data_IF_648663635572
#
_entry.id   IF_648663635572
#
_cell.length_a   1.000
_cell.length_b   1.000
_cell.length_c   1.000
_cell.angle_alpha   90.00
_cell.angle_beta   90.00
_cell.angle_gamma   90.00
#
_symmetry.space_group_name_H-M   'P 1'
#
loop_
_entity.id
_entity.type
_entity.pdbx_description
1 polymer ?
#
# COMPACT_ATOMS: atom_id res chain seq x y z
N UNK A 1 29.07 -5.26 -10.06
CA UNK A 1 27.73 -5.48 -10.13
C UNK A 1 27.15 -5.45 -8.76
N UNK A 2 25.60 -4.83 -8.25
CA UNK A 2 25.35 -5.12 -7.14
C UNK A 2 25.09 -7.06 -7.15
N UNK A 3 25.61 -7.74 -5.99
CA UNK A 3 24.92 -8.89 -6.02
C UNK A 3 23.07 -9.20 -6.33
N UNK A 4 22.60 -9.88 -7.09
CA UNK A 4 21.05 -10.38 -7.16
C UNK A 4 20.82 -10.33 -5.87
N UNK A 5 19.54 -9.95 -4.91
CA UNK A 5 19.34 -10.25 -3.52
C UNK A 5 17.41 -11.22 -3.75
N UNK A 6 17.20 -10.94 -5.10
CA UNK A 6 15.77 -11.51 -5.66
C UNK A 6 15.90 -13.32 -5.33
N UNK A 7 16.28 -14.01 -4.43
CA UNK A 7 17.03 -15.54 -4.36
C UNK A 7 15.83 -15.74 -3.27
N UNK A 8 14.85 -15.50 -2.56
CA UNK A 8 14.20 -16.31 -1.60
C UNK A 8 13.70 -17.70 -1.86
N UNK A 9 14.42 -18.96 -0.91
CA UNK A 9 14.26 -20.32 -1.89
C UNK A 9 12.55 -20.78 -1.72
N UNK A 10 12.53 -21.28 -2.49
CA UNK A 10 11.14 -21.79 -2.70
C UNK A 10 10.71 -23.24 -2.20
N UNK A 11 10.95 -23.64 -0.76
CA UNK A 11 10.75 -24.69 -0.26
C UNK A 11 9.43 -25.87 -0.69
N UNK A 12 8.55 -24.80 -1.09
CA UNK A 12 7.25 -25.91 -1.59
C UNK A 12 6.61 -25.84 -2.75
N UNK A 13 7.54 -25.58 -3.16
CA UNK A 13 7.27 -25.28 -5.12
C UNK A 13 5.60 -23.88 -5.47
N UNK A 14 6.06 -22.90 -4.53
CA UNK A 14 4.45 -22.09 -4.46
C UNK A 14 4.76 -21.88 -6.06
N UNK A 15 5.54 -21.67 -7.10
CA UNK A 15 5.77 -21.42 -8.37
C UNK A 15 4.46 -22.04 -9.19
N UNK A 16 4.35 -23.44 -8.98
CA UNK A 16 3.50 -24.30 -9.36
C UNK A 16 2.08 -23.98 -9.19
N UNK A 17 1.62 -23.09 -8.28
CA UNK A 17 0.45 -22.81 -8.34
C UNK A 17 0.16 -21.37 -8.87
N UNK A 18 1.17 -20.55 -9.41
CA UNK A 18 1.07 -19.28 -10.27
C UNK A 18 0.66 -20.08 -11.84
N UNK A 19 0.00 -19.12 -12.28
CA UNK A 19 -0.16 -19.45 -14.30
C UNK A 19 1.00 -19.03 -14.47
N UNK A 20 1.18 -18.93 -15.92
CA UNK A 20 2.32 -18.47 -16.72
C UNK A 20 2.06 -16.86 -16.67
N UNK A 21 1.39 -16.50 -16.80
CA UNK A 21 0.95 -15.11 -16.73
C UNK A 21 1.09 -14.07 -15.61
N UNK A 22 0.78 -14.85 -14.00
CA UNK A 22 1.10 -14.51 -12.78
C UNK A 22 2.71 -14.33 -12.83
N UNK A 23 3.42 -15.61 -13.43
CA UNK A 23 4.59 -15.48 -13.70
C UNK A 23 5.31 -14.18 -13.97
N UNK A 24 4.98 -13.63 -15.11
CA UNK A 24 5.36 -12.88 -16.23
C UNK A 24 5.13 -11.64 -15.53
N UNK A 25 3.97 -11.37 -15.00
CA UNK A 25 3.88 -10.30 -14.44
C UNK A 25 4.45 -9.94 -13.16
N UNK A 26 4.58 -11.00 -12.14
CA UNK A 26 5.81 -10.64 -11.12
C UNK A 26 7.48 -10.34 -11.85
N UNK A 27 7.50 -11.06 -12.32
CA UNK A 27 9.21 -10.94 -13.13
C UNK A 27 9.60 -10.02 -14.05
N UNK A 28 8.13 -9.14 -14.42
CA UNK A 28 8.12 -7.78 -14.93
C UNK A 28 8.40 -6.79 -14.06
N UNK A 29 7.83 -6.97 -13.00
CA UNK A 29 7.56 -5.69 -12.19
C UNK A 29 9.23 -6.25 -11.00
N UNK A 30 9.55 -7.66 -10.64
CA UNK A 30 10.88 -7.85 -10.00
C UNK A 30 11.87 -6.88 -11.03
N UNK A 31 12.06 -7.21 -12.02
CA UNK A 31 13.11 -6.73 -13.16
C UNK A 31 12.76 -5.30 -13.62
N UNK A 32 12.28 -4.38 -13.11
CA UNK A 32 11.39 -3.05 -13.27
C UNK A 32 12.42 -2.18 -11.47
N UNK A 33 11.83 -3.36 -10.77
CA UNK A 33 12.18 -2.71 -8.99
C UNK A 33 13.82 -3.20 -8.96
N UNK A 34 14.24 -3.97 -9.57
CA UNK A 34 15.97 -3.88 -9.67
C UNK A 34 16.38 -2.83 -10.14
N UNK A 35 16.10 -2.56 -11.51
CA UNK A 35 16.56 -1.55 -12.43
C UNK A 35 16.01 -0.37 -12.30
N UNK A 36 15.35 0.31 -12.03
CA UNK A 36 14.45 1.32 -11.67
C UNK A 36 14.91 1.86 -9.57
N UNK A 37 14.68 1.42 -9.33
CA UNK A 37 14.14 1.47 -7.54
C UNK A 37 15.12 1.43 -7.40
N UNK A 38 15.45 0.16 -6.55
CA UNK A 38 16.61 -0.01 -5.67
C UNK A 38 17.55 0.62 -5.89
N UNK A 39 18.37 0.98 -7.14
CA UNK A 39 19.75 1.64 -7.30
C UNK A 39 19.79 3.21 -6.25
N UNK A 40 18.30 3.36 -6.28
CA UNK A 40 18.54 5.60 -5.87
C UNK A 40 17.23 5.36 -4.73
N UNK A 41 16.46 4.36 -4.36
CA UNK A 41 15.70 4.50 -3.15
C UNK A 41 16.07 4.67 -1.78
N UNK A 42 17.65 4.22 -1.39
CA UNK A 42 17.98 4.50 -0.52
C UNK A 42 18.65 5.83 -0.12
N UNK A 43 18.94 6.80 -1.32
CA UNK A 43 19.37 8.08 -0.68
C UNK A 43 17.87 8.88 -0.79
N UNK A 44 16.90 8.65 -1.68
CA UNK A 44 16.04 9.02 -1.55
C UNK A 44 14.77 8.68 -0.07
N UNK A 45 15.16 7.96 0.48
CA UNK A 45 14.73 7.55 1.98
C UNK A 45 15.75 8.75 3.03
N UNK A 46 17.05 8.82 2.58
CA UNK A 46 18.00 9.62 3.56
C UNK A 46 17.67 10.76 3.24
N UNK A 47 17.39 11.52 2.39
CA UNK A 47 17.07 13.05 1.84
C UNK A 47 15.41 13.56 2.16
N UNK A 48 14.51 12.11 2.56
CA UNK A 48 13.10 12.25 2.72
C UNK A 48 12.25 12.64 1.84
N UNK A 49 12.37 12.19 0.44
CA UNK A 49 11.89 12.61 -1.09
C UNK A 49 11.37 11.44 -1.89
N UNK A 50 10.04 11.57 -2.38
CA UNK A 50 9.88 10.39 -3.18
C UNK A 50 10.65 11.05 -4.41
N UNK A 51 10.70 9.41 -5.18
CA UNK A 51 11.41 9.78 -6.60
C UNK A 51 10.44 9.53 -7.66
N UNK A 52 9.87 11.14 -7.95
CA UNK A 52 8.47 11.18 -8.69
C UNK A 52 8.97 10.48 -10.24
N UNK A 53 10.21 10.65 -10.62
CA UNK A 53 10.72 9.85 -11.75
C UNK A 53 10.32 8.26 -11.90
N UNK A 54 9.95 7.86 -11.22
CA UNK A 54 9.24 5.89 -11.19
C UNK A 54 8.58 6.23 -11.32
N UNK A 55 7.17 7.21 -11.24
CA UNK A 55 5.87 7.19 -12.07
C UNK A 55 5.51 6.60 -13.17
N UNK A 56 6.15 7.18 -14.23
CA UNK A 56 6.11 6.54 -15.62
C UNK A 56 6.56 5.22 -15.79
N UNK A 57 7.75 5.11 -14.79
CA UNK A 57 7.95 3.15 -14.83
C UNK A 57 7.17 2.49 -14.12
N UNK A 58 6.03 3.20 -13.13
CA UNK A 58 4.84 2.05 -12.10
C UNK A 58 3.49 2.41 -13.47
N UNK A 59 3.58 3.44 -14.45
CA UNK A 59 2.29 3.04 -14.96
C UNK A 59 2.52 1.87 -15.99
N UNK A 60 3.78 2.05 -16.74
CA UNK A 60 4.08 1.27 -18.05
C UNK A 60 4.62 -0.83 -17.16
N UNK A 61 4.86 -0.83 -16.16
CA UNK A 61 4.44 -2.25 -15.82
C UNK A 61 3.44 -2.68 -15.22
N UNK A 62 1.98 -1.91 -15.52
CA UNK A 62 0.55 -1.99 -14.71
C UNK A 62 0.49 -1.68 -13.83
N UNK A 63 1.42 -1.27 -12.59
CA UNK A 63 1.32 -1.18 -11.16
C UNK A 63 -0.44 -0.34 -10.89
N UNK A 64 -0.65 0.76 -11.61
CA UNK A 64 -1.55 1.53 -11.65
C UNK A 64 -3.24 0.79 -12.30
N UNK A 65 -4.00 0.43 -11.05
CA UNK A 65 -5.28 -0.26 -11.64
C UNK A 65 -4.97 -1.56 -12.54
N UNK A 66 -4.29 -2.38 -12.11
CA UNK A 66 -4.21 -4.09 -12.69
C UNK A 66 -5.79 -4.31 -13.11
N UNK A 67 -6.36 -4.45 -12.16
CA UNK A 67 -7.39 -5.11 -12.14
C UNK A 67 -8.52 -3.88 -12.95
N UNK A 68 -8.50 -2.72 -12.76
CA UNK A 68 -9.39 -2.12 -13.85
C UNK A 68 -9.37 -2.44 -15.16
N UNK A 69 -10.38 -2.50 -15.83
CA UNK A 69 -10.94 -2.71 -16.94
C UNK A 69 -10.07 -2.24 -18.22
N UNK A 70 -9.91 -2.81 -19.44
CA UNK A 70 -8.58 -1.88 -20.51
C UNK A 70 -9.63 -1.30 -20.96
N UNK A 71 -10.93 -0.90 -20.82
CA UNK A 71 -11.51 0.20 -21.63
C UNK A 71 -11.51 1.60 -20.54
N UNK A 72 -11.05 1.36 -19.54
CA UNK A 72 -10.40 2.57 -18.79
C UNK A 72 -9.01 2.38 -18.74
N UNK A 73 -8.36 1.88 -19.48
CA UNK A 73 -6.91 2.14 -19.65
C UNK A 73 -6.10 1.07 -18.38
N UNK A 74 -6.75 0.31 -17.49
CA UNK A 74 -6.34 -0.75 -16.59
C UNK A 74 -6.00 -1.55 -17.13
N UNK A 75 -4.81 -2.48 -16.91
CA UNK A 75 -4.65 -3.93 -17.40
C UNK A 75 -5.28 -5.41 -17.34
N UNK A 76 -6.96 -4.95 -16.77
CA UNK A 76 -7.89 -6.42 -17.02
C UNK A 76 -7.39 -7.72 -16.27
N UNK A 77 -6.35 -7.29 -15.41
CA UNK A 77 -5.56 -8.67 -14.84
C UNK A 77 -6.63 -8.88 -13.00
N UNK A 78 -6.30 -9.97 -13.11
CA UNK A 78 -6.65 -10.73 -11.48
C UNK A 78 -5.81 -10.39 -10.46
N UNK A 79 -6.80 -10.39 -9.46
CA UNK A 79 -6.66 -9.84 -7.86
C UNK A 79 -5.25 -10.85 -7.44
N UNK A 80 -4.44 -11.77 -7.96
CA UNK A 80 -3.25 -12.22 -7.53
C UNK A 80 -1.88 -11.65 -8.52
N UNK A 81 -1.86 -11.37 -10.11
CA UNK A 81 -1.25 -10.39 -10.20
C UNK A 81 -1.72 -8.85 -10.02
N UNK A 82 -2.23 -8.29 -9.15
CA UNK A 82 -2.12 -7.52 -8.39
C UNK A 82 -1.46 -7.72 -6.91
N UNK A 83 -1.36 -8.94 -6.42
CA UNK A 83 -0.59 -8.95 -5.74
C UNK A 83 0.81 -9.23 -5.28
N UNK A 84 1.12 -10.06 -6.57
CA UNK A 84 2.53 -10.04 -6.93
C UNK A 84 3.00 -8.75 -7.57
N UNK A 85 2.27 -7.71 -7.92
CA UNK A 85 3.04 -6.57 -8.59
C UNK A 85 3.00 -5.81 -7.27
N UNK A 86 2.09 -5.64 -6.06
CA UNK A 86 2.50 -4.92 -5.05
C UNK A 86 3.66 -5.57 -4.15
N UNK A 87 3.61 -7.04 -3.95
CA UNK A 87 5.03 -7.80 -3.32
C UNK A 87 6.15 -7.41 -3.76
N UNK A 88 6.17 -7.08 -5.59
CA UNK A 88 7.85 -7.16 -6.00
C UNK A 88 8.26 -5.70 -5.57
N UNK A 89 7.00 -4.67 -5.78
CA UNK A 89 7.31 -3.18 -5.65
C UNK A 89 7.90 -3.04 -3.92
N UNK A 90 7.26 -3.25 -3.35
CA UNK A 90 7.73 -3.60 -1.65
C UNK A 90 8.51 -4.08 -1.06
N UNK A 91 9.38 -4.87 -2.35
CA UNK A 91 10.79 -5.62 -1.81
C UNK A 91 11.71 -4.45 -2.32
N UNK A 92 11.38 -3.36 -3.00
CA UNK A 92 12.40 -2.52 -3.30
C UNK A 92 11.79 -1.70 -2.26
N UNK A 93 10.48 -1.23 -2.21
CA UNK A 93 10.38 -0.14 -1.02
C UNK A 93 8.67 0.21 -0.23
N UNK A 94 8.71 0.15 0.60
CA UNK A 94 6.90 0.08 1.16
C UNK A 94 6.39 1.67 0.71
N UNK A 95 7.02 2.50 0.18
CA UNK A 95 6.38 4.17 0.15
C UNK A 95 6.71 3.81 -1.10
N UNK A 96 7.07 2.85 -2.47
CA UNK A 96 6.88 3.15 -3.49
C UNK A 96 5.38 2.35 -3.87
N UNK A 97 5.46 1.06 -2.96
CA UNK A 97 4.30 0.04 -2.93
C UNK A 97 2.80 1.06 -2.63
N UNK A 98 3.31 2.16 -1.82
CA UNK A 98 1.85 2.75 -1.02
C UNK A 98 1.33 3.88 -2.19
N UNK A 99 2.12 4.33 -2.85
CA UNK A 99 2.24 5.27 -3.90
C UNK A 99 1.16 4.43 -4.90
N UNK A 100 1.81 3.29 -5.41
CA UNK A 100 1.05 2.51 -6.26
C UNK A 100 -0.30 2.15 -5.60
N UNK A 101 -0.37 1.47 -4.70
CA UNK A 101 -2.01 0.80 -4.10
C UNK A 101 -2.56 1.99 -3.77
N UNK A 102 -2.20 3.40 -3.52
CA UNK A 102 -3.18 4.50 -3.29
C UNK A 102 -3.52 4.37 -4.57
N UNK A 103 -3.01 4.74 -5.47
CA UNK A 103 -3.14 5.06 -7.22
C UNK A 103 -4.58 4.07 -7.50
N UNK A 104 -4.37 2.83 -7.31
CA UNK A 104 -4.74 1.99 -7.70
C UNK A 104 -6.15 1.73 -6.90
N UNK A 105 -5.96 1.35 -5.68
CA UNK A 105 -7.52 0.91 -4.82
C UNK A 105 -8.32 2.03 -3.98
N UNK A 106 -7.64 3.20 -3.92
CA UNK A 106 -8.24 4.31 -3.49
C UNK A 106 -8.31 5.74 -3.90
N UNK A 107 -7.78 5.29 -5.23
CA UNK A 107 -8.39 6.84 -5.88
C UNK A 107 -8.93 5.68 -7.53
N UNK A 108 -8.28 5.03 -8.44
CA UNK A 108 -9.40 4.19 -9.39
C UNK A 108 -10.11 3.37 -9.11
N UNK A 109 -10.04 3.06 -7.98
CA UNK A 109 -11.56 1.60 -7.56
C UNK A 109 -12.31 2.57 -7.20
N UNK A 110 -12.49 3.53 -6.32
CA UNK A 110 -13.68 4.22 -6.06
C UNK A 110 -14.21 5.17 -7.10
N UNK A 111 -14.03 5.63 -8.21
CA UNK A 111 -14.24 5.79 -9.35
C UNK A 111 -14.71 5.02 -10.47
N UNK A 112 -14.11 3.95 -10.63
CA UNK A 112 -14.39 2.86 -11.84
C UNK A 112 -16.05 2.16 -10.78
N UNK A 113 -15.80 1.94 -9.33
CA UNK A 113 -17.19 1.55 -8.62
C UNK A 113 -18.05 2.33 -8.06
N UNK A 114 -18.08 3.31 -8.14
CA UNK A 114 -18.91 4.38 -7.50
C UNK A 114 -19.45 6.00 -8.61
N UNK A 115 -18.10 6.01 -9.47
CA UNK A 115 -18.10 6.94 -10.28
C UNK A 115 -19.67 6.86 -10.96
N UNK A 116 -19.96 8.18 -12.01
CA UNK A 116 -20.57 7.84 -13.70
C UNK A 116 -19.47 7.22 -14.34
N UNK A 117 -20.25 7.15 -15.63
CA UNK A 117 -19.36 6.88 -17.17
C UNK A 117 -18.58 8.31 -17.31
N UNK A 118 -19.00 9.22 -17.01
CA UNK A 118 -18.02 10.38 -17.57
C UNK A 118 -17.06 11.04 -16.76
N UNK A 119 -17.60 10.24 -15.25
CA UNK A 119 -16.28 10.73 -14.43
C UNK A 119 -15.38 9.25 -14.97
N UNK A 120 -15.28 7.94 -14.68
CA UNK A 120 -14.72 6.69 -15.35
C UNK A 120 -14.29 7.42 -16.60
N UNK A 121 -14.83 7.92 -17.38
CA UNK A 121 -13.89 7.87 -19.10
C UNK A 121 -12.87 9.86 -18.68
N UNK A 122 -13.39 10.35 -18.20
CA UNK A 122 -12.25 11.44 -17.96
C UNK A 122 -11.08 11.21 -16.89
N UNK A 123 -11.36 10.20 -15.67
CA UNK A 123 -9.84 10.51 -14.81
C UNK A 123 -9.34 8.93 -15.21
N UNK A 124 -9.96 8.03 -15.06
CA UNK A 124 -9.35 6.39 -15.41
C UNK A 124 -8.16 6.62 -16.34
N UNK A 125 -8.58 6.99 -17.60
CA UNK A 125 -7.03 6.43 -18.61
C UNK A 125 -5.77 7.78 -18.51
N UNK A 126 -6.35 8.67 -17.21
CA UNK A 126 -4.82 9.32 -17.20
C UNK A 126 -4.29 9.16 -15.90
N UNK A 127 -4.71 8.43 -14.85
CA UNK A 127 -4.41 7.86 -13.98
C UNK A 127 -3.99 6.21 -14.13
N UNK A 128 -4.43 5.69 -14.84
CA UNK A 128 -3.55 4.69 -15.16
C UNK A 128 -2.26 4.72 -16.30
N UNK A 129 -2.43 5.76 -17.16
CA UNK A 129 -0.89 6.40 -17.62
C UNK A 129 0.06 7.06 -16.79
N UNK A 130 -0.46 6.96 -15.42
CA UNK A 130 0.40 8.08 -14.39
C UNK A 130 0.50 9.98 -14.70
N UNK A 131 -0.15 10.09 -16.28
CA UNK A 131 -0.79 11.79 -15.91
C UNK A 131 -1.47 12.23 -15.05
N UNK A 132 -2.17 12.02 -14.57
CA UNK A 132 -2.53 12.58 -13.02
C UNK A 132 -1.91 11.35 -11.92
N UNK A 133 -1.78 11.72 -11.18
CA UNK A 133 -1.90 11.29 -9.49
C UNK A 133 -2.78 11.42 -8.77
N UNK A 134 -3.21 10.62 -7.84
CA UNK A 134 -4.70 10.62 -7.12
C UNK A 134 -4.09 10.66 -5.81
N UNK A 135 -4.69 11.12 -4.70
CA UNK A 135 -5.10 10.92 -2.95
C UNK A 135 -6.33 10.71 -2.72
N UNK A 136 -6.20 9.71 -1.77
CA UNK A 136 -7.03 10.03 -0.98
C UNK A 136 -7.51 10.22 0.50
N UNK A 137 -8.76 10.55 0.98
CA UNK A 137 -8.83 11.88 2.34
C UNK A 137 -10.08 10.67 2.84
N UNK A 138 -9.38 10.50 3.47
CA UNK A 138 -10.66 9.90 4.54
C UNK A 138 -10.50 9.99 6.24
N UNK A 139 -9.01 9.79 6.41
CA UNK A 139 -8.57 10.33 8.20
C UNK A 139 -7.97 11.70 8.28
N UNK A 140 -8.38 12.30 9.53
CA UNK A 140 -8.55 13.39 10.15
C UNK A 140 -7.28 13.40 11.07
N UNK A 141 -7.33 14.65 11.63
CA UNK A 141 -6.74 15.11 12.86
C UNK A 141 -7.21 13.94 13.49
N UNK A 142 -8.41 14.10 14.37
CA UNK A 142 -9.12 13.62 15.46
C UNK A 142 -9.67 12.17 15.19
N UNK A 143 -9.56 11.61 14.11
CA UNK A 143 -10.42 10.65 13.40
C UNK A 143 -9.58 9.50 12.72
N UNK A 144 -8.81 8.95 12.99
CA UNK A 144 -7.98 7.95 12.43
C UNK A 144 -8.84 6.64 12.76
N UNK A 145 -8.45 5.96 13.86
CA UNK A 145 -9.84 4.50 13.52
C UNK A 145 -10.99 4.68 13.95
N UNK A 146 -11.55 5.59 13.87
CA UNK A 146 -12.81 5.73 14.04
C UNK A 146 -12.99 6.48 12.85
N UNK A 147 -13.29 6.57 11.41
CA UNK A 147 -13.65 7.56 10.50
C UNK A 147 -14.84 8.15 10.37
N UNK A 148 -15.70 7.56 10.99
CA UNK A 148 -17.08 7.26 11.36
C UNK A 148 -17.39 9.18 11.86
N UNK A 149 -16.89 9.23 12.69
CA UNK A 149 -17.19 10.65 13.76
C UNK A 149 -16.33 11.68 12.17
N UNK A 150 -15.77 11.54 11.21
CA UNK A 150 -15.31 12.58 10.21
C UNK A 150 -16.27 14.02 10.60
N UNK A 151 -15.32 15.33 10.39
CA UNK A 151 -15.95 16.25 10.37
C UNK A 151 -16.36 17.14 9.05
N UNK A 152 -15.08 16.43 8.50
CA UNK A 152 -14.96 17.36 7.29
C UNK A 152 -16.38 17.12 6.39
N UNK A 153 -17.10 18.20 5.81
CA UNK A 153 -18.32 18.28 5.64
C UNK A 153 -18.55 19.44 4.29
N UNK A 154 -19.71 18.58 3.39
CA UNK A 154 -20.30 19.76 2.39
C UNK A 154 -21.60 20.21 2.15
N UNK A 155 -21.54 21.06 1.88
CA UNK A 155 -23.52 21.86 1.42
C UNK A 155 -23.80 21.88 0.24
N UNK A 156 -24.55 21.65 0.03
CA UNK A 156 -25.05 21.85 -1.28
C UNK A 156 -26.18 23.33 -1.80
N UNK A 157 -24.91 23.72 -2.60
CA UNK A 157 -25.64 25.66 -2.67
C UNK A 157 -26.04 25.84 -4.05
N UNK A 158 -27.26 24.36 -4.85
CA UNK A 158 -27.63 24.35 -6.19
C UNK A 158 -26.66 24.09 -7.51
N UNK A 159 -25.62 25.04 -7.27
CA UNK A 159 -24.82 24.92 -8.59
C UNK A 159 -23.56 24.36 -8.46
N UNK A 160 -22.96 24.42 -7.06
CA UNK A 160 -22.39 23.45 -6.70
C UNK A 160 -22.21 23.05 -5.22
N UNK A 161 -20.86 22.19 -4.64
CA UNK A 161 -21.15 21.77 -3.66
C UNK A 161 -20.05 22.89 -2.46
N UNK A 162 -20.08 23.21 -1.47
CA UNK A 162 -19.19 24.24 -0.62
C UNK A 162 -18.55 23.45 0.16
N UNK A 163 -17.68 22.59 0.09
CA UNK A 163 -16.76 21.49 1.06
C UNK A 163 -15.97 22.22 2.04
N UNK A 164 -15.81 21.68 3.30
CA UNK A 164 -14.98 22.65 4.26
C UNK A 164 -14.53 21.04 4.92
N UNK A 165 -13.32 21.94 5.34
CA UNK A 165 -13.21 20.42 6.68
C UNK A 165 -11.09 20.44 6.39
N UNK A 166 -10.38 19.30 6.78
CA UNK A 166 -8.65 19.09 6.96
C UNK A 166 -9.02 17.25 6.82
N UNK A 167 -7.94 16.70 6.12
CA UNK A 167 -7.45 15.49 5.86
C UNK A 167 -6.38 15.40 6.47
N UNK A 168 -5.46 13.63 7.11
CA UNK A 168 -4.56 14.04 7.60
C UNK A 168 -3.95 12.63 6.92
N UNK A 169 -2.43 12.54 7.11
CA UNK A 169 -1.57 11.47 6.93
C UNK A 169 -1.86 11.31 5.04
N UNK A 170 -2.00 12.25 3.93
CA UNK A 170 -2.74 11.77 2.90
C UNK A 170 -1.12 10.94 1.87
N UNK A 171 -1.34 10.11 1.60
CA UNK A 171 -0.29 10.05 0.45
C UNK A 171 0.06 10.23 -0.82
N UNK A 172 0.57 10.63 -1.11
CA UNK A 172 0.55 11.28 -2.74
C UNK A 172 0.05 12.70 -2.78
N UNK A 173 -0.09 13.49 -1.55
CA UNK A 173 -1.15 14.71 -1.47
C UNK A 173 -0.21 15.70 -1.63
N UNK A 174 1.15 15.77 -1.80
CA UNK A 174 1.76 16.54 -2.20
C UNK A 174 1.81 17.06 -3.52
N UNK A 175 1.70 16.10 -4.69
CA UNK A 175 1.47 16.12 -5.98
C UNK A 175 0.49 15.66 -6.74
N UNK A 176 -1.09 15.20 -5.82
CA UNK A 176 -1.38 14.26 -6.19
C UNK A 176 -2.63 15.39 -7.38
N UNK A 177 -2.51 15.13 -8.56
CA UNK A 177 -3.94 16.29 -9.34
C UNK A 177 -5.47 15.84 -9.20
N UNK A 178 -5.59 14.89 -8.78
CA UNK A 178 -6.93 14.71 -8.06
C UNK A 178 -6.97 14.04 -6.38
N UNK A 179 -7.88 14.83 -5.58
CA UNK A 179 -8.05 13.89 -4.36
C UNK A 179 -9.32 13.24 -3.99
N UNK A 180 -9.78 12.11 -3.75
CA UNK A 180 -10.92 11.41 -3.72
C UNK A 180 -11.13 11.70 -2.12
N UNK A 181 -12.02 12.37 -1.79
CA UNK A 181 -12.53 12.76 -0.63
C UNK A 181 -13.95 12.76 0.08
N UNK A 182 -13.56 11.97 1.38
CA UNK A 182 -15.22 11.34 1.86
C UNK A 182 -15.22 12.81 2.98
N UNK A 183 -16.94 12.86 2.63
CA UNK A 183 -17.28 13.99 3.46
C UNK A 183 -18.88 13.67 4.08
N UNK A 184 -19.28 14.46 4.70
CA UNK A 184 -20.97 14.59 4.95
C UNK A 184 -21.09 15.15 4.81
N UNK A 185 -22.30 15.11 3.78
CA UNK A 185 -23.67 16.23 3.86
C UNK A 185 -24.27 16.78 4.89
N UNK A 186 -25.43 17.73 4.41
CA UNK A 186 -25.88 18.18 5.59
C UNK A 186 -26.94 17.21 6.63
N UNK A 187 -27.06 15.79 6.03
CA UNK A 187 -28.05 15.37 6.65
C UNK A 187 -26.98 14.07 7.44
N UNK A 188 -25.64 14.39 7.48
CA UNK A 188 -24.62 13.71 8.25
C UNK A 188 -24.53 12.03 7.34
N UNK A 189 -24.65 11.91 6.27
CA UNK A 189 -24.48 10.55 5.27
C UNK A 189 -23.39 11.13 4.84
N UNK A 190 -22.10 10.41 4.30
CA UNK A 190 -20.93 10.16 4.01
C UNK A 190 -20.67 10.26 2.58
N UNK A 191 -20.45 10.71 1.67
CA UNK A 191 -20.13 10.49 0.18
C UNK A 191 -19.13 11.06 -0.79
N UNK A 192 -18.23 10.36 -1.71
CA UNK A 192 -17.23 10.94 -1.80
C UNK A 192 -17.44 11.91 -3.26
N UNK A 193 -16.26 12.72 -2.95
CA UNK A 193 -16.40 13.37 -3.94
C UNK A 193 -14.99 13.82 -4.53
N UNK A 194 -14.82 14.11 -5.79
CA UNK A 194 -13.47 14.42 -6.78
C UNK A 194 -13.26 15.58 -6.72
N UNK A 195 -11.98 15.85 -5.83
CA UNK A 195 -11.40 17.23 -5.71
C UNK A 195 -10.35 17.36 -6.82
N UNK A 196 -9.86 18.76 -7.35
CA UNK A 196 -9.41 18.41 -8.48
C UNK A 196 -8.17 19.69 -7.92
N UNK A 197 -6.51 19.64 -8.37
CA UNK A 197 -5.84 20.63 -7.92
C UNK A 197 -6.09 22.04 -8.14
N UNK A 198 -5.75 22.86 -7.62
CA UNK A 198 -6.32 24.45 -8.03
C UNK A 198 -7.56 24.79 -7.80
N UNK A 199 -8.26 24.01 -7.45
CA UNK A 199 -9.84 24.43 -6.95
C UNK A 199 -9.19 25.63 -5.52
N UNK A 200 -9.71 27.07 -5.95
CA UNK A 200 -9.30 27.88 -4.58
C UNK A 200 -10.30 27.53 -3.40
N UNK A 201 -9.34 27.54 -2.48
CA UNK A 201 -9.32 27.30 -1.01
C UNK A 201 -8.88 25.39 -0.62
N UNK A 202 -8.27 25.35 -1.79
CA UNK A 202 -7.57 23.79 -1.56
C UNK A 202 -6.38 23.57 -1.84
N UNK A 203 -5.91 23.40 -0.82
CA UNK A 203 -4.31 23.26 -0.36
C UNK A 203 -3.77 21.92 -0.10
N UNK A 204 -2.55 21.59 -0.33
CA UNK A 204 -2.12 20.18 0.50
C UNK A 204 -0.46 20.30 0.66
N UNK A 205 -0.52 21.16 2.44
CA UNK A 205 0.67 20.87 2.82
C UNK A 205 1.49 19.46 2.92
N UNK A 206 3.07 19.78 2.87
CA UNK A 206 3.49 18.32 2.94
C UNK A 206 4.11 18.13 4.57
N UNK A 207 3.83 17.09 4.93
CA UNK A 207 4.06 16.51 6.46
C UNK A 207 5.50 16.04 6.25
N UNK A 208 6.38 17.03 6.96
CA UNK A 208 7.84 16.78 7.25
C UNK A 208 8.18 15.49 8.43
N UNK A 209 9.79 15.68 9.13
CA UNK A 209 10.06 14.79 9.79
C UNK A 209 9.54 13.52 10.55
N UNK A 210 9.44 12.60 9.05
CA UNK A 210 8.65 11.34 9.43
C UNK A 210 9.85 10.24 9.73
N UNK A 211 9.75 9.19 10.43
CA UNK A 211 11.12 8.34 10.64
C UNK A 211 10.23 7.46 9.87
N UNK A 212 9.07 7.28 9.36
CA UNK A 212 9.05 6.01 8.53
C UNK A 212 8.74 6.29 7.52
N UNK A 213 8.27 5.72 6.40
CA UNK A 213 7.71 6.15 4.87
C UNK A 213 8.47 6.83 4.20
N UNK A 214 9.63 7.19 4.46
CA UNK A 214 10.50 8.70 4.26
C UNK A 214 10.60 9.12 2.61
N UNK A 215 11.02 8.07 1.95
CA UNK A 215 10.82 7.88 0.96
C UNK A 215 8.84 8.12 -0.13
N UNK A 216 8.21 8.23 0.34
CA UNK A 216 7.05 8.39 0.24
C UNK A 216 6.41 9.92 0.90
N UNK A 217 5.95 10.60 -0.51
CA UNK A 217 5.36 12.22 0.10
C UNK A 217 3.80 11.92 0.72
N UNK A 218 3.98 12.91 1.72
CA UNK A 218 2.41 12.32 3.08
C UNK A 218 2.51 13.49 3.18
N UNK A 219 1.45 14.16 2.96
CA UNK A 219 0.45 15.76 3.23
C UNK A 219 -0.74 15.38 3.90
N UNK A 220 -1.07 16.98 4.38
CA UNK A 220 -2.84 16.86 4.79
C UNK A 220 -3.61 17.42 3.36
N UNK A 221 -4.96 17.39 3.55
CA UNK A 221 -5.58 18.26 2.20
C UNK A 221 -6.74 19.49 3.43
N UNK A 222 -6.64 20.51 2.88
CA UNK A 222 -7.20 21.49 3.49
C UNK A 222 -8.31 22.15 2.85
N UNK A 223 -9.31 22.04 3.40
CA UNK A 223 -10.71 23.26 2.70
C UNK A 223 -11.08 23.99 3.47
N UNK A 224 -10.93 24.96 2.74
CA UNK A 224 -11.48 26.57 3.07
C UNK A 224 -12.37 26.62 1.95
N UNK A 225 -13.77 26.70 2.31
CA UNK A 225 -14.95 27.24 1.14
C UNK A 225 -14.82 26.73 -0.59
N UNK A 226 -13.85 25.37 -0.43
CA UNK A 226 -13.71 24.98 -1.75
C UNK A 226 -15.30 24.64 -2.37
N UNK A 227 -15.42 24.88 -3.46
CA UNK A 227 -16.01 24.94 -4.53
C UNK A 227 -16.31 23.46 -5.60
N UNK A 228 -16.98 22.48 -5.05
CA UNK A 228 -16.89 21.39 -6.10
C UNK A 228 -17.75 21.27 -7.09
N UNK A 229 -17.52 21.30 -8.12
CA UNK A 229 -18.92 21.16 -9.10
C UNK A 229 -19.37 19.96 -9.00
N UNK A 230 -20.63 19.79 -9.13
CA UNK A 230 -21.92 19.03 -8.78
C UNK A 230 -21.72 17.57 -9.62
N UNK A 231 -21.22 17.80 -10.49
CA UNK A 231 -20.08 16.63 -11.78
C UNK A 231 -19.59 15.89 -10.82
N UNK A 232 -19.16 16.29 -9.75
CA UNK A 232 -17.50 15.65 -8.87
C UNK A 232 -18.09 14.78 -8.28
N UNK A 233 -19.24 14.96 -7.76
CA UNK A 233 -19.74 14.21 -7.00
C UNK A 233 -20.05 12.57 -6.82
N UNK A 234 -19.23 11.68 -6.81
CA UNK A 234 -19.65 10.03 -6.89
C UNK A 234 -20.88 9.53 -6.48
N UNK A 235 -21.93 9.50 -7.06
CA UNK A 235 -23.39 9.00 -7.29
C UNK A 235 -23.51 7.01 -6.38
N UNK A 236 -22.87 6.78 -6.78
CA UNK A 236 -23.00 5.18 -6.41
C UNK A 236 -23.34 4.49 -5.36
N UNK A 237 -22.67 4.77 -4.11
CA UNK A 237 -23.13 4.48 -2.53
C UNK A 237 -22.22 5.33 -1.79
N UNK A 238 -23.20 5.78 -0.72
CA UNK A 238 -23.15 6.52 0.26
C UNK A 238 -23.13 5.86 1.45
N UNK A 239 -22.28 6.31 2.42
CA UNK A 239 -22.61 6.06 3.96
C UNK A 239 -20.95 5.32 4.26
N UNK A 240 -20.36 4.77 5.50
CA UNK A 240 -19.28 4.50 5.67
C UNK A 240 -18.53 3.54 4.50
N UNK A 241 -19.47 2.28 4.00
CA UNK A 241 -19.38 0.85 3.44
C UNK A 241 -18.49 1.71 2.11
N UNK A 242 -18.72 2.54 1.66
CA UNK A 242 -17.75 2.94 0.27
C UNK A 242 -16.70 3.16 0.93
N UNK A 243 -15.78 4.04 1.40
CA UNK A 243 -14.57 3.98 1.85
C UNK A 243 -14.03 3.11 2.19
N UNK A 244 -14.82 1.63 3.48
CA UNK A 244 -14.39 0.64 3.63
C UNK A 244 -13.99 -0.32 2.38
N UNK A 245 -14.67 -0.45 1.06
CA UNK A 245 -14.62 -0.93 0.31
C UNK A 245 -13.62 -1.17 -0.34
N UNK A 246 -13.27 0.44 -0.36
CA UNK A 246 -11.78 1.12 -0.94
C UNK A 246 -10.27 0.60 -0.07
N UNK A 247 -10.85 0.66 1.65
CA UNK A 247 -10.03 -0.23 2.26
C UNK A 247 -9.17 -1.67 2.44
N UNK A 248 -10.32 -1.96 1.65
CA UNK A 248 -10.13 -3.85 1.48
C UNK A 248 -9.35 -4.26 0.71
N UNK A 249 -9.47 -3.42 -0.54
CA UNK A 249 -8.80 -3.36 -2.33
C UNK A 249 -7.54 -3.19 -1.52
N UNK A 250 -7.20 -1.93 -0.73
CA UNK A 250 -5.75 -1.74 -0.57
C UNK A 250 -5.08 -2.36 0.87
N UNK A 251 -5.88 -3.05 1.53
CA UNK A 251 -5.38 -4.03 2.75
C UNK A 251 -5.02 -5.12 2.03
N UNK A 252 -5.48 -5.83 1.15
CA UNK A 252 -5.45 -7.04 -0.09
C UNK A 252 -3.61 -6.88 -0.52
N UNK A 253 -3.72 -5.74 -1.37
CA UNK A 253 -2.51 -4.97 -1.76
C UNK A 253 -1.24 -5.29 -0.39
N UNK A 254 -1.60 -4.78 0.43
CA UNK A 254 -0.17 -4.45 1.68
C UNK A 254 -0.06 -5.75 2.10
N UNK A 255 -1.25 -7.06 2.18
CA UNK A 255 -0.90 -8.22 2.67
C UNK A 255 -0.16 -9.02 2.13
N UNK A 256 -0.15 -8.70 0.85
CA UNK A 256 1.25 -9.44 -0.56
C UNK A 256 2.45 -8.73 0.03
N UNK A 257 2.34 -6.88 -0.54
CA UNK A 257 3.70 -5.97 0.05
C UNK A 257 4.16 -6.35 1.05
N UNK A 258 3.93 -6.53 2.15
CA UNK A 258 4.92 -7.24 2.99
C UNK A 258 5.76 -8.08 2.91
N UNK A 259 5.12 -9.25 2.23
CA UNK A 259 6.21 -10.51 1.93
C UNK A 259 7.07 -10.01 1.52
N UNK A 260 7.37 -9.22 0.22
CA UNK A 260 8.07 -8.49 -0.29
C UNK A 260 9.48 -7.85 0.87
N UNK A 261 8.59 -6.89 1.55
CA UNK A 261 9.81 -6.54 1.94
C UNK A 261 10.47 -6.96 3.49
N UNK A 262 10.08 -8.40 3.62
CA UNK A 262 10.51 -9.49 3.89
C UNK A 262 11.25 -10.24 3.05
N UNK A 263 10.94 -10.55 1.96
CA UNK A 263 12.10 -11.15 1.44
C UNK A 263 13.23 -10.87 1.31
N UNK A 264 13.13 -9.21 1.41
CA UNK A 264 14.61 -8.83 0.85
C UNK A 264 14.89 -8.56 2.47
N UNK A 265 14.72 -8.35 3.24
CA UNK A 265 15.18 -8.94 4.46
C UNK A 265 15.76 -10.00 4.57
N UNK A 266 15.44 -11.28 4.56
CA UNK A 266 16.00 -12.41 4.58
C UNK A 266 16.82 -12.96 3.72
N UNK A 267 16.67 -12.65 2.11
CA UNK A 267 17.63 -12.52 1.20
C UNK A 267 19.06 -11.84 1.34
N UNK A 268 19.32 -10.25 1.97
CA UNK A 268 20.33 -9.76 2.58
C UNK A 268 20.82 -10.44 3.57
N UNK A 269 20.00 -10.62 4.81
CA UNK A 269 20.62 -11.18 5.86
C UNK A 269 21.20 -12.51 5.56
N UNK A 270 20.46 -13.49 4.94
CA UNK A 270 21.57 -14.84 4.61
C UNK A 270 22.54 -14.71 3.71
N UNK A 271 22.76 -13.49 2.61
CA UNK A 271 24.19 -13.48 2.13
C UNK A 271 24.96 -12.74 3.17
N UNK A 272 24.62 -11.55 3.84
CA UNK A 272 25.23 -11.14 5.10
C UNK A 272 26.34 -12.53 5.48
N UNK A 273 25.12 -13.06 6.14
CA UNK A 273 25.65 -14.82 7.23
C UNK A 273 26.35 -15.42 6.55
N UNK A 274 26.58 -15.57 5.33
CA UNK A 274 27.11 -16.42 4.51
C UNK A 274 28.68 -15.95 4.04
N UNK A 275 28.69 -14.65 3.73
CA UNK A 275 30.14 -13.46 4.31
C UNK A 275 30.78 -12.98 5.08
N UNK A 276 29.93 -13.49 6.16
CA UNK A 276 30.96 -12.48 7.29
C UNK A 276 31.43 -13.98 7.87
N UNK A 277 32.48 -12.99 8.22
CA UNK A 277 33.09 -14.42 9.37
C UNK A 277 33.39 -13.52 10.30
N UNK A 278 33.44 -14.38 11.98
CA UNK A 278 33.39 -14.54 12.92
C UNK A 278 33.97 -15.74 13.67
N UNK A 279 35.00 -15.95 14.32
CA UNK A 279 35.34 -16.53 14.95
C UNK A 279 35.68 -18.27 13.70
N UNK A 280 36.60 -17.11 12.95
CA UNK A 280 37.08 -18.45 12.24
C UNK A 280 36.17 -18.68 11.65
N UNK A 281 34.68 -18.62 10.95
CA UNK A 281 33.92 -19.60 10.26
C UNK A 281 32.39 -18.47 9.68
N UNK A 282 31.99 -18.53 8.48
CA UNK A 282 30.79 -17.55 8.41
C UNK A 282 29.75 -18.03 9.49
N UNK A 283 29.12 -16.69 9.73
CA UNK A 283 27.72 -16.35 10.71
C UNK A 283 27.38 -17.12 10.43
N UNK A 284 26.74 -17.64 9.35
CA UNK A 284 25.48 -18.40 9.04
C UNK A 284 25.98 -19.91 9.84
N UNK A 285 26.98 -20.42 9.96
CA UNK A 285 27.15 -21.32 10.53
C UNK A 285 27.42 -21.66 12.23
N UNK A 286 26.95 -20.70 12.66
CA UNK A 286 26.19 -20.34 13.93
C UNK A 286 24.80 -21.10 14.37
N UNK A 287 24.28 -22.01 15.18
CA UNK A 287 22.83 -22.57 15.61
C UNK A 287 22.21 -21.61 15.69
N UNK A 288 22.25 -20.40 16.34
CA UNK A 288 21.22 -18.72 16.78
C UNK A 288 21.14 -18.25 14.97
N UNK A 289 22.14 -18.25 14.63
CA UNK A 289 21.71 -17.72 12.87
C UNK A 289 20.99 -18.71 12.40
N UNK A 290 21.10 -20.21 12.71
CA UNK A 290 20.34 -20.97 11.42
C UNK A 290 18.98 -20.77 12.17
N UNK A 291 18.94 -20.90 13.41
CA UNK A 291 17.79 -20.93 14.01
C UNK A 291 16.92 -19.84 13.47
N UNK A 292 17.10 -18.38 13.22
CA UNK A 292 16.60 -17.23 13.18
C UNK A 292 16.21 -17.59 10.97
N UNK A 293 17.14 -17.84 10.26
CA UNK A 293 17.13 -18.31 9.15
C UNK A 293 15.70 -19.25 9.23
N UNK A 294 15.56 -19.81 8.97
CA UNK A 294 14.49 -21.48 9.65
C UNK A 294 13.69 -20.80 10.01
N UNK A 295 13.13 -20.31 10.70
CA UNK A 295 11.86 -19.30 11.14
C UNK A 295 11.52 -18.27 9.88
N UNK A 296 12.41 -17.63 9.72
CA UNK A 296 11.92 -16.65 8.69
C UNK A 296 11.45 -16.94 7.42
N UNK A 297 11.89 -18.36 7.24
CA UNK A 297 11.59 -18.74 5.80
C UNK A 297 10.47 -19.33 5.74
N UNK A 298 10.41 -19.93 7.10
CA UNK A 298 9.12 -20.60 7.42
C UNK A 298 7.66 -19.76 7.61
N UNK A 299 8.26 -18.72 7.98
CA UNK A 299 7.40 -17.56 8.29
C UNK A 299 6.61 -16.71 7.02
N UNK A 300 7.68 -16.23 6.01
CA UNK A 300 7.45 -16.25 4.72
C UNK A 300 6.64 -16.95 4.14
N UNK A 301 6.86 -18.86 4.11
CA UNK A 301 6.37 -19.45 3.03
C UNK A 301 4.97 -19.58 3.60
N UNK A 302 4.47 -19.50 4.99
CA UNK A 302 3.39 -19.19 5.53
C UNK A 302 2.45 -18.28 5.02
N UNK A 303 2.70 -16.89 4.98
CA UNK A 303 2.30 -15.87 4.38
C UNK A 303 2.07 -15.73 2.77
N UNK A 304 2.86 -16.23 2.07
CA UNK A 304 2.67 -16.64 0.78
C UNK A 304 1.44 -17.76 0.25
N UNK A 305 1.42 -18.62 1.10
CA UNK A 305 0.15 -19.39 0.87
C UNK A 305 -0.70 -18.99 1.49
N UNK A 306 -0.98 -17.64 2.58
CA UNK A 306 -2.24 -17.31 2.84
C UNK A 306 -2.76 -16.13 2.03
N UNK A 307 -1.52 -15.40 1.74
CA UNK A 307 -1.85 -14.36 0.52
C UNK A 307 -2.59 -15.02 -1.19
N UNK A 308 -1.67 -16.22 -1.22
CA UNK A 308 -2.20 -16.71 -2.48
C UNK A 308 -3.51 -17.76 -2.48
N UNK A 309 -4.10 -18.16 -1.35
CA UNK A 309 -5.27 -18.58 -1.28
C UNK A 309 -6.35 -17.20 -0.88
N UNK A 310 -6.01 -16.23 -0.24
CA UNK A 310 -6.97 -15.09 -0.10
C UNK A 310 -6.72 -14.43 -1.50
N UNK A 311 -6.13 -14.42 -2.75
CA UNK A 311 -6.06 -14.18 -4.12
C UNK A 311 -7.16 -14.78 -5.00
N UNK A 312 -6.72 -16.39 -4.49
CA UNK A 312 -8.05 -17.31 -5.13
C UNK A 312 -9.54 -16.82 -4.77
N UNK A 313 -9.68 -16.25 -3.37
CA UNK A 313 -11.07 -15.83 -2.80
C UNK A 313 -11.47 -15.01 -3.52
N UNK A 314 -10.35 -13.67 -3.83
CA UNK A 314 -10.82 -12.62 -4.07
C UNK A 314 -11.42 -12.64 -5.79
N UNK A 315 -10.41 -13.65 -6.70
CA UNK A 315 -10.94 -13.89 -8.14
C UNK A 315 -12.20 -14.15 -8.09
N UNK A 316 -12.43 -15.35 -7.06
CA UNK A 316 -14.23 -16.08 -7.37
C UNK A 316 -15.06 -15.29 -6.21
N UNK A 317 -14.70 -13.68 -5.93
CA UNK A 317 -15.75 -12.70 -5.54
C UNK A 317 -15.92 -13.45 -3.60
N UNK A 318 -15.28 -14.29 -2.97
CA UNK A 318 -15.80 -14.89 -1.91
C UNK A 318 -14.81 -14.72 -0.76
N UNK A 319 -13.80 -13.48 -0.89
CA UNK A 319 -13.38 -13.11 -0.02
C UNK A 319 -14.38 -12.21 1.03
N UNK A 320 -13.92 -11.83 2.32
CA UNK A 320 -14.17 -11.42 3.39
C UNK A 320 -13.33 -10.60 3.68
N UNK A 321 -14.04 -8.93 4.59
CA UNK A 321 -13.21 -8.23 5.32
C UNK A 321 -12.22 -8.64 6.36
N UNK A 322 -12.90 -10.02 7.30
CA UNK A 322 -11.90 -10.21 7.93
C UNK A 322 -11.14 -11.21 7.67
N UNK A 323 -11.03 -12.11 6.54
CA UNK A 323 -10.07 -12.68 5.86
C UNK A 323 -8.85 -11.37 5.43
N UNK A 324 -9.30 -10.51 5.05
CA UNK A 324 -8.82 -9.74 4.51
C UNK A 324 -7.49 -8.90 5.47
N UNK A 325 -8.52 -8.66 6.43
CA UNK A 325 -8.08 -8.17 7.86
C UNK A 325 -6.79 -9.22 8.62
N UNK A 326 -7.24 -10.39 8.91
CA UNK A 326 -6.56 -11.12 9.02
C UNK A 326 -5.04 -11.48 8.41
N UNK A 327 -5.25 -11.54 6.90
CA UNK A 327 -4.25 -11.67 6.07
C UNK A 327 -3.34 -10.36 6.47
N UNK A 328 -3.43 -9.15 6.42
CA UNK A 328 -2.79 -7.91 6.17
C UNK A 328 -2.02 -8.00 7.47
N UNK A 329 -2.86 -8.37 8.81
CA UNK A 329 -2.04 -8.19 10.33
C UNK A 329 -1.01 -9.32 10.12
N UNK A 330 -1.42 -10.60 9.91
CA UNK A 330 -0.43 -12.00 10.13
C UNK A 330 0.89 -11.25 9.38
N UNK A 331 0.71 -10.96 7.91
CA UNK A 331 1.99 -10.79 6.90
C UNK A 331 3.05 -9.43 7.09
N UNK A 332 1.69 -8.48 7.85
CA UNK A 332 2.29 -7.52 8.03
C UNK A 332 3.36 -7.81 9.20
N UNK A 333 2.52 -8.35 10.42
CA UNK A 333 3.26 -8.79 11.71
C UNK A 333 4.71 -9.88 11.64
N UNK A 334 4.46 -10.43 10.35
CA UNK A 334 5.93 -11.45 10.32
C UNK A 334 6.96 -10.52 9.44
N UNK A 335 6.31 -9.52 8.71
CA UNK A 335 7.50 -8.97 7.95
C UNK A 335 8.12 -7.95 9.29
N UNK A 336 7.23 -7.68 9.86
CA UNK A 336 7.94 -6.13 10.57
C UNK A 336 9.42 -7.12 11.60
N UNK A 337 9.16 -8.62 12.04
CA UNK A 337 9.70 -8.92 13.12
C UNK A 337 10.95 -9.64 12.77
N UNK A 338 10.65 -10.45 11.01
CA UNK A 338 12.05 -10.59 10.02
C UNK A 338 13.01 -9.16 9.70
N UNK A 339 12.63 -8.16 9.29
CA UNK A 339 13.12 -6.98 9.49
C UNK A 339 13.94 -6.95 10.54
N UNK A 340 13.42 -6.79 11.88
CA UNK A 340 14.23 -6.37 13.00
C UNK A 340 14.98 -7.38 13.28
N UNK A 341 15.15 -9.16 12.98
CA UNK A 341 15.84 -10.09 13.52
C UNK A 341 17.00 -9.97 12.04
N UNK A 342 16.92 -9.61 10.99
CA UNK A 342 17.62 -9.31 9.99
C UNK A 342 18.84 -8.09 10.46
N UNK A 343 17.86 -7.10 10.82
CA UNK A 343 18.95 -5.94 10.93
C UNK A 343 19.80 -6.64 12.29
N UNK A 344 19.43 -6.89 13.69
CA UNK A 344 19.96 -7.58 14.84
C UNK A 344 21.20 -8.36 13.86
N UNK A 345 21.00 -9.44 12.96
CA UNK A 345 21.89 -10.34 12.12
C UNK A 345 23.18 -9.70 11.71
N UNK A 346 23.24 -9.06 11.02
CA UNK A 346 24.04 -7.57 10.74
C UNK A 346 25.13 -6.93 11.54
N UNK A 347 24.72 -7.17 12.55
CA UNK A 347 24.86 -6.04 14.25
C UNK A 347 24.73 -4.83 13.56
N UNK A 348 26.56 -3.99 13.89
CA UNK A 348 26.13 -2.25 13.44
C UNK A 348 26.39 -2.14 11.99
N UNK A 349 26.40 -2.81 11.20
CA UNK A 349 25.93 -2.57 9.89
C UNK A 349 24.67 -2.87 9.62
N UNK A 350 23.56 -3.24 10.18
CA UNK A 350 22.22 -3.55 10.52
C UNK A 350 21.26 -2.03 10.49
N UNK A 351 22.13 -1.48 10.89
CA UNK A 351 21.63 0.73 11.47
C UNK A 351 22.10 1.16 10.18
N UNK A 352 22.79 0.99 9.25
CA UNK A 352 23.88 1.76 7.85
C UNK A 352 22.67 1.91 6.89
N UNK A 353 22.68 2.92 6.22
CA UNK A 353 22.32 2.96 4.88
C UNK A 353 22.65 1.71 3.43
N UNK A 354 23.66 1.11 4.06
CA UNK A 354 24.28 0.27 3.06
C UNK A 354 23.44 -0.99 2.11
N UNK A 355 22.71 -1.09 3.24
CA UNK A 355 21.54 -2.49 3.24
C UNK A 355 20.01 -1.89 3.42
N UNK A 356 19.33 -2.40 2.87
CA UNK A 356 17.92 -2.29 2.84
C UNK A 356 17.03 -2.26 4.07
N UNK A 357 17.88 -3.00 5.03
CA UNK A 357 17.14 -3.47 6.29
C UNK A 357 16.31 -2.52 7.23
N UNK A 358 17.09 -1.25 7.70
CA UNK A 358 17.02 -0.54 8.51
C UNK A 358 15.59 0.18 7.64
N UNK A 359 15.97 0.41 6.35
CA UNK A 359 14.89 1.44 5.76
C UNK A 359 13.65 0.50 5.73
N UNK A 360 13.70 -0.71 5.34
CA UNK A 360 12.08 -1.84 5.63
C UNK A 360 11.65 -2.21 7.05
N UNK A 361 12.73 -1.59 8.07
CA UNK A 361 12.26 -2.06 9.52
C UNK A 361 11.15 -0.71 9.82
N UNK A 362 11.72 0.57 9.72
CA UNK A 362 11.13 1.63 9.50
C UNK A 362 10.30 2.12 8.87
N UNK A 363 10.28 1.36 7.67
CA UNK A 363 8.98 1.57 7.39
C UNK A 363 7.89 0.52 7.65
N UNK A 364 8.16 -0.49 8.19
CA UNK A 364 7.30 -1.31 8.45
C UNK A 364 6.38 -0.73 9.44
N UNK A 365 6.94 0.07 10.31
CA UNK A 365 6.41 0.83 12.03
C UNK A 365 4.84 1.34 11.12
N UNK A 366 4.78 2.36 10.02
CA UNK A 366 3.86 3.11 9.50
C UNK A 366 2.45 1.60 8.77
N UNK A 367 3.44 0.74 7.92
CA UNK A 367 2.66 -0.55 7.61
C UNK A 367 1.62 -1.11 8.56
N UNK A 368 2.46 -1.65 9.98
CA UNK A 368 1.54 -1.60 10.75
C UNK A 368 0.82 -0.83 11.51
N UNK A 369 0.52 0.15 11.27
CA UNK A 369 -0.19 1.53 11.47
C UNK A 369 -1.37 1.69 11.00
N UNK A 370 -0.88 1.87 9.47
CA UNK A 370 -2.43 2.59 8.66
C UNK A 370 -3.45 1.50 8.24
N UNK A 371 -4.27 1.76 7.22
CA UNK A 371 -5.20 1.05 6.85
C UNK A 371 -6.12 0.22 7.85
N UNK A 372 -5.87 0.63 8.72
CA UNK A 372 -6.59 -0.22 9.75
C UNK A 372 -4.70 -0.55 10.50
N UNK A 373 -4.86 -0.07 12.00
CA UNK A 373 -3.75 -0.88 13.16
C UNK A 373 -3.62 -2.33 13.53
N UNK A 374 -2.97 -2.98 13.50
CA UNK A 374 -2.83 -4.21 13.54
C UNK A 374 -4.02 -4.47 15.20
N UNK A 375 -3.99 -3.82 16.04
CA UNK A 375 -5.35 -3.84 16.68
C UNK A 375 -6.85 -3.81 16.20
N UNK A 376 -7.52 -2.73 15.35
CA UNK A 376 -8.52 -3.08 14.55
C UNK A 376 -8.61 -3.96 14.05
N UNK A 377 -7.70 -4.53 13.19
CA UNK A 377 -7.74 -5.79 12.42
C UNK A 377 -8.02 -7.51 12.92
N UNK A 378 -7.33 -6.95 14.67
CA UNK A 378 -7.96 -7.51 15.53
C UNK A 378 -9.34 -8.04 16.11
N UNK A 379 -10.16 -6.74 16.31
CA UNK A 379 -11.36 -6.82 16.60
C UNK A 379 -12.47 -7.14 15.07
N UNK A 380 -11.96 -6.71 14.06
CA UNK A 380 -12.46 -6.64 12.92
C UNK A 380 -12.51 -8.19 13.03
N UNK A 381 -11.33 -9.18 13.29
CA UNK A 381 -11.82 -10.34 12.88
C UNK A 381 -12.65 -11.30 14.12
N UNK A 382 -12.13 -10.61 15.69
CA UNK A 382 -12.95 -10.81 17.03
C UNK A 382 -14.27 -10.87 16.28
N UNK A 383 -14.60 -9.92 16.29
CA UNK A 383 -16.18 -9.62 15.74
C UNK A 383 -17.00 -10.46 14.84
N UNK A 384 -15.81 -10.75 13.54
CA UNK A 384 -16.78 -11.78 12.77
C UNK A 384 -16.78 -13.36 13.38
N UNK A 385 -15.65 -13.71 14.32
CA UNK A 385 -15.90 -15.20 15.08
C UNK A 385 -16.68 -15.09 15.83
N UNK A 386 -17.12 -13.81 17.13
CA UNK A 386 -17.79 -13.93 18.09
C UNK A 386 -19.59 -13.15 17.80
N UNK A 387 -19.61 -12.61 16.50
CA UNK A 387 -20.76 -12.02 15.87
C UNK A 387 -21.31 -10.84 17.13
N UNK A 388 -20.24 -10.46 18.05
CA UNK A 388 -20.50 -8.97 19.13
C UNK A 388 -19.49 -8.22 18.56
N UNK A 389 -20.01 -7.12 18.47
CA UNK A 389 -19.31 -6.10 18.09
C UNK A 389 -18.19 -5.27 19.23
N UNK A 390 -16.80 -5.39 18.95
CA UNK A 390 -15.77 -4.88 20.15
C UNK A 390 -15.56 -3.23 19.87
N UNK A 391 -16.56 -2.81 19.04
CA UNK A 391 -16.32 -1.14 18.95
C UNK A 391 -17.16 -0.05 19.59
N UNK A 392 -17.99 -0.78 20.22
CA UNK A 392 -18.84 -0.39 21.58
C UNK A 392 -19.27 -0.93 22.76
#
# INVERSE_FOLDING_TARGET
MKPDLFQAPDYYNLDELLTDEHKLVRDSAREWVKREVSPIIEDFAQRAEFPKQIIKGLADIGAFGPYIPEEYGGAGLDQISYGLIMQEIERGDSGVRSTSSVQSSLVMYPIWKFGTEEQRQKYLPKLATGEFMGCFGLTEPDHGSNPSGMTTNFKDMGDHYLLNGAKMWISNAPFADIAIVWAKNEEGRIHGLIVERGMPGFTTPETHNKWSLRASATGELIFDNVKVPKENLMPGKSGLGAPMQCLDSARYGIAWGAIGAAMDCYDTALRYAKERIQFDKPIAGTQLQQKKLAEMITEITKAQLLAWRLGVLRNEGKATTAQISMAKRNNVDMAIHIAREARQMLGGMGITGEYSIMRHMMNLESVITYEGTHDIHLLITGMDITGISAFK
#
